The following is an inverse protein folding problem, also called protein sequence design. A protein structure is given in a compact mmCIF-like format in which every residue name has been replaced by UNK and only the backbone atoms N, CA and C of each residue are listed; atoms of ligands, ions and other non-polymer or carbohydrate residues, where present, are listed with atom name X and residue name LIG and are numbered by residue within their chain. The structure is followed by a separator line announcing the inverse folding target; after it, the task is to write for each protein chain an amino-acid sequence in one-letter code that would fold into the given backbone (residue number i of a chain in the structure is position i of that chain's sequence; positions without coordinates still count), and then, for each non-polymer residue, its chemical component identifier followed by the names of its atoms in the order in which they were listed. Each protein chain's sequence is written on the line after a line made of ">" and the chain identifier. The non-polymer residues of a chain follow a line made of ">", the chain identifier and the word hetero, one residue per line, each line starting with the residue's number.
data_IF_873121455898
#
_entry.id   IF_873121455898
#
_cell.length_a   1.000
_cell.length_b   1.000
_cell.length_c   1.000
_cell.angle_alpha   90.00
_cell.angle_beta   90.00
_cell.angle_gamma   90.00
#
_symmetry.space_group_name_H-M   'P 1'
#
loop_
_entity.id
_entity.type
_entity.pdbx_description
1 polymer ?
#
# COMPACT_ATOMS: atom_id res chain seq x y z
N UNK A 1 18.60 13.84 -7.05
CA UNK A 1 17.96 12.55 -6.71
C UNK A 1 16.67 12.82 -5.71
N UNK A 2 15.82 11.78 -6.29
CA UNK A 2 14.13 12.04 -5.91
C UNK A 2 13.84 11.04 -4.19
N UNK A 3 14.33 9.99 -4.40
CA UNK A 3 13.65 9.13 -3.18
C UNK A 3 15.00 8.11 -2.65
N UNK A 4 15.58 7.95 -2.02
CA UNK A 4 16.35 6.69 -1.27
C UNK A 4 15.87 5.54 -0.56
N UNK A 5 15.92 4.26 -1.05
CA UNK A 5 15.65 3.29 -0.97
C UNK A 5 16.54 2.95 0.14
N UNK A 6 16.39 2.30 1.86
CA UNK A 6 17.07 2.12 2.44
C UNK A 6 17.05 0.21 3.34
N UNK A 7 15.57 0.03 3.67
CA UNK A 7 14.74 -0.54 3.91
C UNK A 7 15.00 -1.96 3.66
N UNK A 8 14.26 -2.21 2.23
CA UNK A 8 13.72 -3.28 1.57
C UNK A 8 15.47 -3.40 0.62
N UNK A 9 15.74 -2.54 -0.15
CA UNK A 9 16.73 -2.49 -0.98
C UNK A 9 17.42 -1.33 -1.18
N UNK A 10 18.94 -1.34 -0.88
CA UNK A 10 19.26 -0.40 -1.06
C UNK A 10 19.70 0.42 -2.52
N UNK A 11 19.24 1.33 -2.76
CA UNK A 11 19.06 1.94 -3.68
C UNK A 11 18.52 3.53 -3.72
N UNK A 12 18.66 4.02 -5.07
CA UNK A 12 17.98 5.57 -4.85
C UNK A 12 17.34 5.71 -6.36
N UNK A 13 16.39 6.53 -6.71
CA UNK A 13 15.64 7.29 -7.68
C UNK A 13 16.23 8.59 -8.25
N UNK A 14 16.33 8.51 -9.45
CA UNK A 14 16.95 9.88 -9.72
C UNK A 14 16.68 9.85 -11.28
N UNK A 15 16.60 11.16 -12.04
CA UNK A 15 16.25 11.35 -13.30
C UNK A 15 17.53 11.38 -14.03
N UNK A 16 17.68 10.42 -15.25
CA UNK A 16 19.49 10.58 -15.50
C UNK A 16 18.57 10.74 -17.21
N UNK A 17 19.54 10.92 -17.99
CA UNK A 17 19.55 10.72 -19.81
C UNK A 17 20.06 9.15 -19.88
N UNK A 18 19.45 8.60 -20.89
CA UNK A 18 20.20 7.34 -21.38
C UNK A 18 21.33 6.92 -21.48
N UNK A 19 21.96 8.15 -21.87
CA UNK A 19 23.92 7.64 -21.53
C UNK A 19 24.17 7.40 -20.06
N UNK A 20 23.68 8.63 -19.27
CA UNK A 20 24.28 8.25 -17.94
C UNK A 20 23.52 7.14 -17.10
N UNK A 21 21.97 6.37 -17.77
CA UNK A 21 21.65 5.48 -17.36
C UNK A 21 22.49 4.07 -17.46
N UNK A 22 23.08 4.23 -18.59
CA UNK A 22 24.57 3.49 -19.09
C UNK A 22 25.64 2.93 -18.06
N UNK A 23 26.05 4.39 -18.08
CA UNK A 23 27.46 4.91 -17.42
C UNK A 23 26.63 4.10 -16.19
N UNK A 24 26.31 4.41 -15.23
CA UNK A 24 25.80 4.14 -13.93
C UNK A 24 25.86 2.69 -14.08
N UNK A 25 24.91 1.70 -14.45
CA UNK A 25 24.91 0.54 -14.60
C UNK A 25 26.38 -0.16 -14.53
N UNK A 26 27.27 0.40 -15.51
CA UNK A 26 28.54 -0.16 -15.03
C UNK A 26 29.41 0.29 -13.76
N UNK A 27 28.84 0.83 -13.20
CA UNK A 27 29.53 1.20 -11.87
C UNK A 27 29.66 -0.15 -10.41
N UNK A 28 30.81 0.28 -10.32
CA UNK A 28 31.09 -1.19 -9.00
C UNK A 28 29.94 -1.08 -8.09
N UNK A 29 29.57 -2.22 -7.74
CA UNK A 29 28.25 -1.33 -6.29
C UNK A 29 26.56 -1.33 -6.95
N UNK A 30 26.66 -0.88 -8.57
CA UNK A 30 25.22 -1.46 -8.63
C UNK A 30 24.80 -2.33 -9.41
N UNK A 31 23.98 -3.14 -8.69
CA UNK A 31 23.17 -4.44 -9.44
C UNK A 31 22.92 -4.54 -10.22
N UNK A 32 21.56 -3.03 -10.70
CA UNK A 32 20.57 -2.88 -11.56
C UNK A 32 20.42 -1.87 -12.00
N UNK A 33 19.93 -1.07 -13.26
CA UNK A 33 19.43 0.50 -13.41
C UNK A 33 18.07 0.02 -13.95
N UNK A 34 16.84 0.51 -13.81
CA UNK A 34 15.67 -0.17 -13.90
C UNK A 34 15.04 1.35 -14.68
N UNK A 35 14.39 1.30 -15.41
CA UNK A 35 13.66 2.95 -16.35
C UNK A 35 12.39 2.16 -14.63
N UNK A 36 11.74 3.66 -14.33
CA UNK A 36 11.02 3.74 -13.06
C UNK A 36 9.34 3.57 -14.16
N UNK A 37 8.50 2.42 -13.95
CA UNK A 37 7.85 2.14 -14.97
C UNK A 37 6.40 2.98 -14.54
N UNK A 38 6.36 3.45 -14.21
CA UNK A 38 5.39 5.17 -14.05
C UNK A 38 4.58 5.36 -15.88
N UNK A 39 5.47 5.08 -16.50
CA UNK A 39 5.37 5.09 -18.07
C UNK A 39 4.81 4.18 -19.02
N UNK A 40 4.61 2.72 -18.09
CA UNK A 40 4.26 1.78 -18.61
C UNK A 40 2.69 1.43 -18.58
N UNK A 41 2.19 1.79 -18.34
CA UNK A 41 0.60 1.58 -18.07
C UNK A 41 -0.30 2.60 -16.57
N UNK A 42 -1.26 3.05 -16.43
CA UNK A 42 -2.16 3.40 -15.77
C UNK A 42 -2.13 2.08 -14.93
N UNK A 43 -2.35 1.67 -13.58
CA UNK A 43 -2.75 0.53 -13.09
C UNK A 43 -4.25 0.44 -13.28
N UNK A 44 -5.19 -0.21 -14.02
CA UNK A 44 -6.38 -0.26 -14.64
C UNK A 44 -7.37 -0.84 -13.84
N UNK A 45 -8.38 -0.32 -12.94
CA UNK A 45 -9.22 -0.59 -12.41
C UNK A 45 -9.81 -2.12 -12.76
N UNK A 46 -9.72 -2.69 -12.01
CA UNK A 46 -9.83 -4.59 -12.47
C UNK A 46 -11.75 -4.93 -11.65
N UNK A 47 -11.85 -4.13 -10.77
CA UNK A 47 -13.29 -4.43 -9.83
C UNK A 47 -13.76 -3.16 -8.94
N UNK A 48 -15.07 -3.08 -9.26
CA UNK A 48 -15.67 -1.79 -8.20
C UNK A 48 -16.35 -2.65 -7.46
N UNK A 49 -17.04 -4.23 -7.42
CA UNK A 49 -17.65 -4.86 -7.06
C UNK A 49 -17.64 -6.44 -6.57
N UNK A 50 -16.50 -6.28 -6.00
CA UNK A 50 -15.53 -7.65 -5.57
C UNK A 50 -16.21 -8.45 -4.77
N UNK A 51 -17.23 -8.42 -4.00
CA UNK A 51 -18.03 -9.25 -3.36
C UNK A 51 -18.95 -9.65 -4.34
N UNK A 52 -19.74 -9.49 -5.34
CA UNK A 52 -20.60 -9.41 -6.35
C UNK A 52 -19.95 -10.27 -7.41
N UNK A 53 -18.88 -10.23 -7.66
CA UNK A 53 -17.72 -10.51 -8.56
C UNK A 53 -17.67 -12.33 -8.03
N UNK A 54 -17.10 -12.13 -6.91
CA UNK A 54 -16.66 -12.89 -6.09
C UNK A 54 -17.94 -14.37 -5.64
N UNK A 55 -19.54 -13.93 -6.15
CA UNK A 55 -20.37 -14.19 -5.48
C UNK A 55 -20.61 -14.05 -4.01
N UNK A 56 -20.02 -13.73 -2.87
CA UNK A 56 -19.56 -13.46 -1.62
C UNK A 56 -21.21 -12.70 -0.86
N UNK A 57 -22.05 -12.43 -2.00
CA UNK A 57 -23.12 -11.96 -1.59
C UNK A 57 -24.45 -12.94 -1.54
N UNK A 58 -23.57 -13.84 -1.23
CA UNK A 58 -24.87 -15.07 -1.70
C UNK A 58 -25.11 -16.26 -0.62
N UNK A 59 -23.70 -16.18 0.08
CA UNK A 59 -23.32 -16.73 1.17
C UNK A 59 -23.28 -16.17 2.57
N UNK A 60 -24.17 -15.85 3.46
CA UNK A 60 -24.35 -16.07 5.14
C UNK A 60 -23.36 -16.31 5.72
N UNK A 61 -22.59 -17.59 5.08
CA UNK A 61 -21.90 -18.76 6.07
C UNK A 61 -20.43 -18.79 6.11
N UNK A 62 -19.41 -17.44 5.26
CA UNK A 62 -18.12 -16.96 4.93
C UNK A 62 -17.53 -16.25 5.99
N UNK A 63 -18.22 -15.76 6.66
CA UNK A 63 -17.61 -15.56 8.12
C UNK A 63 -17.75 -16.15 9.31
N UNK A 64 -17.58 -17.15 9.34
CA UNK A 64 -17.72 -18.15 11.13
C UNK A 64 -17.69 -16.59 11.75
N UNK A 65 -18.12 -16.20 12.83
CA UNK A 65 -18.16 -15.70 14.04
C UNK A 65 -16.89 -16.29 14.83
N UNK A 66 -15.57 -16.32 14.08
CA UNK A 66 -14.61 -16.44 15.22
C UNK A 66 -13.36 -15.44 15.24
N UNK A 67 -13.19 -15.33 16.63
CA UNK A 67 -12.26 -13.92 16.94
C UNK A 67 -10.72 -13.38 16.20
N UNK A 68 -10.76 -14.77 15.50
CA UNK A 68 -9.27 -14.90 14.32
C UNK A 68 -9.25 -13.65 13.83
N UNK A 69 -10.44 -13.19 12.85
CA UNK A 69 -10.27 -12.10 11.85
C UNK A 69 -9.86 -10.91 12.37
N UNK A 70 -9.90 -11.09 13.74
CA UNK A 70 -9.52 -9.17 14.36
C UNK A 70 -7.96 -9.21 14.30
N UNK A 71 -7.49 -10.53 14.84
CA UNK A 71 -6.13 -10.84 14.34
C UNK A 71 -5.11 -10.29 12.88
N UNK A 72 -5.87 -9.81 12.05
CA UNK A 72 -4.95 -9.83 10.28
C UNK A 72 -5.14 -8.11 10.32
N UNK A 73 -4.12 -7.85 9.99
CA UNK A 73 -3.90 -6.86 9.42
C UNK A 73 -3.84 -6.79 7.58
N UNK A 74 -4.71 -5.94 6.95
CA UNK A 74 -4.53 -5.82 5.57
C UNK A 74 -3.87 -4.41 5.07
N UNK A 75 -2.67 -4.48 4.24
CA UNK A 75 -1.93 -3.35 3.93
C UNK A 75 -2.87 -3.02 2.33
N UNK A 76 -3.39 -1.97 1.95
CA UNK A 76 -4.09 -1.49 0.77
C UNK A 76 -2.76 -0.18 0.37
N UNK A 77 -2.41 -0.53 -0.58
CA UNK A 77 -2.03 0.53 -1.49
C UNK A 77 -2.70 0.98 -2.59
N UNK A 78 -3.20 2.15 -2.08
CA UNK A 78 -4.08 2.78 -3.22
C UNK A 78 -3.70 4.86 -3.03
N UNK A 79 -4.11 5.32 -3.71
CA UNK A 79 -4.03 6.70 -3.79
C UNK A 79 -4.51 7.99 -2.54
N UNK A 80 -5.30 7.05 -1.68
CA UNK A 80 -5.61 7.43 -0.48
C UNK A 80 -7.11 6.76 0.60
N UNK A 81 -7.09 7.24 1.15
CA UNK A 81 -8.67 6.51 1.80
C UNK A 81 -9.51 8.01 2.35
N UNK A 82 -10.81 7.94 2.58
CA UNK A 82 -11.75 8.59 2.81
C UNK A 82 -11.63 8.46 4.54
N UNK A 83 -10.92 8.92 6.10
CA UNK A 83 -10.87 8.31 7.00
C UNK A 83 -12.49 8.91 7.75
N UNK A 84 -13.44 9.72 7.05
CA UNK A 84 -14.42 10.27 7.57
C UNK A 84 -15.58 8.99 7.27
N UNK A 85 -15.63 8.13 6.49
CA UNK A 85 -16.50 7.48 5.71
C UNK A 85 -16.98 6.67 6.73
N UNK A 86 -18.38 6.30 6.92
CA UNK A 86 -18.67 5.09 7.69
C UNK A 86 -18.42 3.93 7.70
N UNK A 87 -17.54 3.46 6.58
CA UNK A 87 -16.78 2.17 6.48
C UNK A 87 -15.55 1.96 7.52
N UNK A 88 -15.39 2.79 7.54
CA UNK A 88 -14.14 2.95 8.75
C UNK A 88 -14.45 3.55 10.71
N UNK A 89 -15.30 3.18 10.62
CA UNK A 89 -16.26 3.16 12.18
C UNK A 89 -15.41 2.06 12.54
N UNK A 90 -15.18 2.60 13.71
CA UNK A 90 -14.24 1.27 14.67
C UNK A 90 -15.14 0.44 15.55
N UNK A 91 -16.38 0.82 15.51
CA UNK A 91 -17.65 0.09 17.02
C UNK A 91 -17.62 -1.48 16.49
N UNK A 92 -17.52 -1.93 17.68
CA UNK A 92 -16.86 -3.39 17.48
C UNK A 92 -15.54 -4.15 16.95
N UNK A 93 -15.04 -3.56 16.77
CA UNK A 93 -13.60 -3.66 16.94
C UNK A 93 -12.89 -4.25 18.12
N UNK A 94 -12.01 -4.96 18.15
CA UNK A 94 -11.07 -5.66 19.47
C UNK A 94 -10.09 -4.53 19.29
N UNK A 95 -9.35 -4.39 20.40
CA UNK A 95 -7.73 -4.06 20.43
C UNK A 95 -6.58 -4.07 19.00
N UNK A 96 -6.08 -3.16 18.40
CA UNK A 96 -5.22 -3.10 17.63
C UNK A 96 -4.11 -4.68 18.09
N UNK A 97 -4.16 -5.49 17.24
CA UNK A 97 -3.02 -6.36 17.68
C UNK A 97 -1.71 -6.15 17.64
N UNK A 98 -1.07 -6.61 19.24
CA UNK A 98 0.03 -6.37 19.85
C UNK A 98 1.02 -6.46 19.00
N UNK A 99 1.40 -7.17 17.54
CA UNK A 99 2.42 -7.19 17.12
C UNK A 99 2.51 -6.40 16.04
N UNK A 100 1.37 -5.36 15.51
CA UNK A 100 1.75 -3.87 14.65
C UNK A 100 2.54 -3.06 14.69
N UNK A 101 3.31 -2.46 14.33
CA UNK A 101 4.31 -1.55 14.50
C UNK A 101 3.76 -0.20 13.57
N UNK A 102 2.81 -0.23 12.88
CA UNK A 102 2.19 0.65 12.03
C UNK A 102 2.23 1.82 12.71
N UNK A 103 2.87 3.07 12.32
CA UNK A 103 2.53 4.37 12.56
C UNK A 103 1.57 5.40 11.58
N UNK A 104 1.41 6.59 12.24
CA UNK A 104 0.42 7.23 11.55
C UNK A 104 1.54 8.24 11.77
N UNK A 105 1.46 8.67 9.97
CA UNK A 105 2.11 9.94 9.65
C UNK A 105 1.65 10.99 9.11
N UNK A 106 1.70 12.04 9.80
CA UNK A 106 1.04 13.72 9.66
C UNK A 106 0.89 14.12 8.00
N UNK A 107 -0.39 14.39 7.85
CA UNK A 107 -0.20 14.80 6.27
C UNK A 107 -1.44 16.02 6.11
N UNK A 108 -1.24 16.91 5.32
CA UNK A 108 -2.59 17.74 5.07
C UNK A 108 -3.67 17.51 5.41
N UNK A 109 -4.66 17.62 5.66
CA UNK A 109 -5.77 17.00 5.81
C UNK A 109 -5.87 15.73 6.83
N UNK A 110 -4.62 14.91 6.92
CA UNK A 110 -5.24 14.03 7.87
C UNK A 110 -4.17 14.51 9.08
N UNK A 111 -4.97 14.84 10.47
CA UNK A 111 -4.86 15.22 11.64
C UNK A 111 -5.31 13.54 12.47
N UNK A 112 -4.35 13.72 13.39
CA UNK A 112 -4.85 12.76 14.61
C UNK A 112 -6.22 12.88 15.35
N UNK A 113 -6.88 14.18 14.84
CA UNK A 113 -8.43 14.60 15.45
C UNK A 113 -9.31 13.58 14.71
N UNK A 114 -9.08 13.10 13.59
CA UNK A 114 -10.44 12.49 13.08
C UNK A 114 -10.76 10.76 13.29
N UNK A 115 -10.13 10.61 14.38
CA UNK A 115 -9.66 9.01 14.48
C UNK A 115 -10.02 8.97 16.10
#
# INVERSE_FOLDING_TARGET
>A
MIYTYEQVIHGFSTRLMLEEAVQLESQPGILSVLPLCFARGKYELHTTRTPEFLGLDKSTDLFPESDLMSEVVIGVLDTGVWPESKSFINTGLGPVPSNWKGEWESATNFGIRNF
#
